data_IF_181772369110
#
_entry.id   IF_181772369110
#
_cell.length_a   1.000
_cell.length_b   1.000
_cell.length_c   1.000
_cell.angle_alpha   90.00
_cell.angle_beta   90.00
_cell.angle_gamma   90.00
#
_symmetry.space_group_name_H-M   'P 1'
#
loop_
_entity.id
_entity.type
_entity.pdbx_description
1 polymer ?
#
# COMPACT_ATOMS: atom_id res chain seq x y z
N UNK A 1 -9.75 -16.82 -7.40
CA UNK A 1 -9.75 -15.17 -6.91
C UNK A 1 -9.04 -14.52 -6.95
N UNK A 2 -8.39 -13.43 -7.40
CA UNK A 2 -7.87 -12.23 -7.68
C UNK A 2 -7.72 -11.27 -6.63
N UNK A 3 -6.68 -11.24 -5.22
CA UNK A 3 -6.67 -10.70 -3.87
C UNK A 3 -5.45 -9.59 -4.36
N UNK A 4 -5.41 -8.36 -3.55
CA UNK A 4 -4.53 -7.44 -3.53
C UNK A 4 -4.54 -7.46 -1.85
N UNK A 5 -2.86 -7.20 -1.35
CA UNK A 5 -2.88 -6.80 -0.09
C UNK A 5 -2.69 -5.82 -0.20
N UNK A 6 -2.24 -4.28 0.85
CA UNK A 6 -2.62 -3.20 0.63
C UNK A 6 -1.92 -3.16 2.42
N UNK A 7 -0.53 -3.08 2.41
CA UNK A 7 -0.62 -2.77 3.66
C UNK A 7 0.14 -1.27 3.46
N UNK A 8 0.33 -0.73 5.12
CA UNK A 8 0.69 0.84 5.31
C UNK A 8 0.15 1.00 6.97
N UNK A 9 1.02 2.56 7.21
CA UNK A 9 0.32 2.56 8.22
C UNK A 9 -0.71 3.45 8.73
N UNK A 10 -1.34 3.77 7.08
CA UNK A 10 -2.91 4.31 7.39
C UNK A 10 -3.15 5.31 8.63
N UNK A 11 -2.13 6.90 9.03
CA UNK A 11 -1.73 7.19 10.23
C UNK A 11 -2.19 9.10 9.66
N UNK A 12 -3.61 9.62 9.23
CA UNK A 12 -4.76 8.31 9.14
C UNK A 12 -5.02 8.06 7.76
N UNK A 13 -5.81 6.93 7.02
CA UNK A 13 -6.25 6.46 6.15
C UNK A 13 -6.61 8.01 5.32
N UNK A 14 -6.46 8.06 4.13
CA UNK A 14 -7.01 9.14 3.63
C UNK A 14 -7.47 8.91 1.62
N UNK A 15 -8.17 9.78 1.91
CA UNK A 15 -8.97 9.70 -0.23
C UNK A 15 -7.49 9.48 -1.35
N UNK A 16 -6.72 9.53 -0.54
CA UNK A 16 -5.38 9.30 -1.77
C UNK A 16 -5.45 7.59 -1.80
N UNK A 17 -5.81 7.14 -0.21
CA UNK A 17 -5.53 5.53 -0.14
C UNK A 17 -6.26 4.91 -0.93
N UNK A 18 -7.94 4.91 -0.69
CA UNK A 18 -8.89 4.51 -1.37
C UNK A 18 -9.00 4.72 -2.84
N UNK A 19 -8.55 5.87 -3.23
CA UNK A 19 -8.94 5.96 -5.16
C UNK A 19 -7.46 4.90 -5.35
N UNK A 20 -6.57 5.03 -5.06
CA UNK A 20 -5.96 4.01 -5.73
C UNK A 20 -5.87 3.28 -5.50
N UNK A 21 -6.56 2.23 -4.34
CA UNK A 21 -7.17 0.63 -3.90
C UNK A 21 -8.54 0.61 -4.77
N UNK A 22 -9.11 1.25 -5.28
CA UNK A 22 -10.19 1.17 -5.93
C UNK A 22 -9.82 1.22 -7.59
N UNK A 23 -9.10 2.07 -7.87
CA UNK A 23 -8.44 2.02 -9.15
C UNK A 23 -7.69 0.46 -9.43
N UNK A 24 -6.97 0.31 -8.89
CA UNK A 24 -6.40 -1.10 -8.62
C UNK A 24 -7.31 -1.97 -9.38
N UNK A 25 -8.46 -1.80 -8.24
CA UNK A 25 -9.30 -3.58 -8.30
C UNK A 25 -10.20 -3.28 -9.39
N UNK A 26 -10.00 -2.21 -10.47
CA UNK A 26 -10.67 -2.07 -12.14
C UNK A 26 -9.47 -2.77 -13.06
N UNK A 27 -8.27 -1.86 -12.81
CA UNK A 27 -7.42 -1.83 -13.91
C UNK A 27 -6.99 -3.56 -13.65
N UNK A 28 -6.87 -4.16 -12.35
CA UNK A 28 -6.47 -5.66 -12.25
C UNK A 28 -7.27 -6.76 -12.20
N UNK A 29 -8.60 -6.75 -12.05
CA UNK A 29 -10.12 -6.77 -12.16
C UNK A 29 -9.61 -7.68 -10.69
N UNK A 30 -9.58 -7.24 -9.60
CA UNK A 30 -8.99 -7.79 -8.17
C UNK A 30 -10.69 -8.07 -7.90
N UNK A 31 -11.17 -9.26 -7.23
CA UNK A 31 -12.16 -9.40 -6.43
C UNK A 31 -12.16 -8.57 -5.11
N UNK A 32 -11.06 -8.73 -4.54
CA UNK A 32 -11.29 -7.76 -3.33
C UNK A 32 -9.51 -7.48 -2.64
N UNK A 33 -9.41 -6.64 -1.76
CA UNK A 33 -7.97 -5.47 -1.33
C UNK A 33 -8.17 -5.55 0.01
N UNK A 34 -7.23 -6.29 0.67
CA UNK A 34 -7.52 -6.05 2.02
C UNK A 34 -6.18 -5.03 2.19
N UNK A 35 -6.80 -3.90 3.26
CA UNK A 35 -6.11 -2.99 3.67
C UNK A 35 -5.64 -3.71 4.98
N UNK A 36 -4.41 -3.49 5.23
CA UNK A 36 -3.80 -3.86 6.77
C UNK A 36 -2.42 -2.91 7.33
N UNK A 37 -3.10 -2.40 8.11
CA UNK A 37 -2.64 -1.32 9.14
C UNK A 37 -1.58 -2.52 9.88
N UNK A 38 -0.24 -1.44 9.75
CA UNK A 38 1.25 -2.04 10.15
C UNK A 38 0.87 -1.64 11.74
N UNK A 39 1.13 -2.69 12.90
CA UNK A 39 1.51 -2.79 14.38
C UNK A 39 2.10 -2.08 14.45
N UNK A 40 3.72 -2.38 14.40
CA UNK A 40 4.55 -1.06 14.47
C UNK A 40 5.83 -0.93 13.09
N UNK A 41 5.54 -0.21 12.47
CA UNK A 41 6.37 -0.01 11.61
C UNK A 41 7.69 0.20 11.56
N UNK A 42 8.28 -0.69 11.63
CA UNK A 42 9.47 -0.71 11.48
C UNK A 42 10.68 1.16 11.21
N UNK A 43 10.18 1.63 10.33
CA UNK A 43 10.83 2.46 9.94
C UNK A 43 10.18 4.11 10.28
N UNK A 44 9.19 4.20 11.44
CA UNK A 44 9.00 5.03 12.29
C UNK A 44 9.32 5.54 13.54
N UNK A 45 9.48 6.53 13.74
CA UNK A 45 9.77 7.52 15.23
C UNK A 45 8.34 6.84 16.00
N UNK A 46 8.41 5.97 17.23
CA UNK A 46 7.31 6.21 18.21
C UNK A 46 6.65 7.09 18.47
N UNK A 47 5.31 7.64 18.93
CA UNK A 47 4.71 9.00 19.39
C UNK A 47 4.39 9.57 18.29
N UNK A 48 4.42 9.08 17.30
CA UNK A 48 3.95 10.36 15.69
C UNK A 48 2.93 9.21 15.29
N UNK A 49 2.60 8.03 15.81
CA UNK A 49 1.88 7.30 15.34
C UNK A 49 0.82 7.10 15.84
N UNK A 50 -0.56 7.76 15.44
CA UNK A 50 -2.09 7.21 16.49
C UNK A 50 -2.08 5.53 17.21
N UNK A 51 -2.46 5.33 17.88
CA UNK A 51 -2.42 4.06 18.44
C UNK A 51 -3.52 3.16 17.17
N UNK A 52 -2.91 1.64 17.14
CA UNK A 52 -3.11 0.65 16.01
C UNK A 52 -4.64 0.85 15.94
N UNK A 53 -5.42 0.94 17.33
CA UNK A 53 -7.52 0.59 17.46
C UNK A 53 -7.63 1.72 16.54
N UNK A 54 -7.06 2.91 16.40
CA UNK A 54 -7.58 4.40 16.42
C UNK A 54 -7.51 4.23 14.49
N UNK A 55 -6.06 4.12 14.34
CA UNK A 55 -6.13 3.38 13.03
C UNK A 55 -6.67 2.37 12.24
N UNK A 56 -7.08 1.45 12.64
CA UNK A 56 -8.09 0.48 12.67
C UNK A 56 -9.57 0.91 12.18
N UNK A 57 -10.03 1.42 13.26
CA UNK A 57 -11.25 2.11 13.09
C UNK A 57 -11.55 3.47 11.85
N UNK A 58 -10.48 3.80 11.93
CA UNK A 58 -10.82 5.33 10.66
C UNK A 58 -10.57 4.31 9.33
N UNK A 59 -10.14 2.91 9.21
CA UNK A 59 -10.05 2.43 8.38
C UNK A 59 -11.30 1.45 8.10
N UNK A 60 -11.67 0.98 8.93
CA UNK A 60 -13.24 0.73 8.68
C UNK A 60 -14.44 1.75 8.53
N UNK A 61 -14.54 2.77 9.31
CA UNK A 61 -15.40 4.23 8.69
C UNK A 61 -15.19 4.63 7.22
N UNK A 62 -13.57 4.46 6.88
CA UNK A 62 -13.70 5.10 5.36
C UNK A 62 -13.71 4.29 4.35
N UNK A 63 -13.95 2.97 4.70
CA UNK A 63 -14.30 1.98 3.94
C UNK A 63 -15.67 1.70 4.10
N UNK A 64 -16.82 1.80 4.95
CA UNK A 64 -18.35 1.59 5.32
C UNK A 64 -18.53 0.78 3.95
N UNK A 65 -19.07 1.90 2.93
CA UNK A 65 -19.58 1.91 1.97
C UNK A 65 -19.41 1.70 0.74
N UNK A 66 -17.36 1.50 0.58
CA UNK A 66 -16.57 0.66 -0.51
C UNK A 66 -17.08 -1.07 -0.62
N UNK A 67 -17.43 -0.97 -1.73
CA UNK A 67 -17.11 -2.41 -2.17
C UNK A 67 -16.19 -2.68 -2.71
N UNK A 68 -15.64 -4.23 -2.24
CA UNK A 68 -13.95 -4.69 -2.47
C UNK A 68 -12.97 -4.27 -1.90
N UNK A 69 -13.11 -3.17 -0.67
CA UNK A 69 -12.02 -3.10 0.39
C UNK A 69 -12.91 -3.68 1.63
N UNK A 70 -11.42 -4.67 2.11
CA UNK A 70 -11.61 -5.44 3.69
C UNK A 70 -10.41 -4.83 4.56
N UNK A 71 -10.90 -4.95 5.65
CA UNK A 71 -10.05 -4.33 6.88
C UNK A 71 -9.02 -5.62 7.31
N UNK A 72 -8.01 -6.21 7.27
CA UNK A 72 -7.48 -6.76 8.09
C UNK A 72 -6.36 -6.89 9.21
N UNK A 73 -6.68 -7.07 10.17
CA UNK A 73 -5.55 -6.66 11.23
C UNK A 73 -4.68 -7.74 11.81
N UNK A 74 -4.46 -8.29 11.46
CA UNK A 74 -3.30 -9.51 11.22
C UNK A 74 -2.03 -9.18 11.58
N UNK A 75 -1.46 -8.06 11.39
CA UNK A 75 -0.55 -7.02 11.79
C UNK A 75 -0.83 -6.89 13.17
N UNK A 76 -2.06 -6.06 13.57
CA UNK A 76 -1.99 -5.72 14.54
C UNK A 76 -1.85 -7.03 16.05
N UNK A 77 -2.63 -8.30 15.49
CA UNK A 77 -2.72 -9.00 16.34
C UNK A 77 -1.09 -10.22 16.52
N UNK A 78 -0.67 -10.02 15.49
CA UNK A 78 0.89 -10.62 15.64
C UNK A 78 2.04 -9.58 16.62
N UNK A 79 2.51 -10.69 17.30
CA UNK A 79 3.30 -10.13 18.15
C UNK A 79 4.57 -9.20 17.03
N UNK A 80 5.54 -8.45 17.83
CA UNK A 80 6.52 -7.58 17.18
C UNK A 80 6.50 -6.99 16.05
N UNK A 81 7.43 -6.80 15.19
CA UNK A 81 7.71 -5.55 14.17
C UNK A 81 6.66 -6.47 12.68
N UNK A 82 6.25 -5.42 11.96
CA UNK A 82 4.90 -6.17 11.10
C UNK A 82 6.27 -6.03 9.54
N UNK A 83 6.28 -7.28 9.81
CA UNK A 83 7.23 -8.07 8.13
C UNK A 83 6.23 -8.08 7.22
N UNK A 84 6.67 -8.00 6.00
CA UNK A 84 5.19 -7.87 4.88
C UNK A 84 5.80 -9.36 4.44
N UNK A 85 6.48 -10.16 4.75
CA UNK A 85 7.07 -11.87 4.09
C UNK A 85 5.76 -12.48 5.25
N UNK A 86 6.24 -12.02 6.66
CA UNK A 86 4.90 -12.63 7.37
C UNK A 86 3.59 -12.86 7.20
N UNK A 87 3.31 -11.95 6.83
CA UNK A 87 1.29 -11.48 6.34
C UNK A 87 1.31 -11.62 5.20
N UNK A 88 2.52 -12.00 3.88
CA UNK A 88 2.22 -13.05 3.05
C UNK A 88 1.90 -14.60 2.95
N UNK A 89 2.78 -14.51 3.97
CA UNK A 89 2.63 -16.29 4.30
C UNK A 89 1.22 -16.73 5.07
N UNK A 90 0.78 -15.80 5.90
CA UNK A 90 -0.46 -15.67 6.65
C UNK A 90 -1.18 -15.78 5.26
N UNK A 91 -1.32 -14.72 4.47
CA UNK A 91 -2.88 -14.95 3.61
C UNK A 91 -2.48 -16.30 2.70
N UNK A 92 -1.14 -16.69 2.05
CA UNK A 92 -1.39 -18.05 0.90
C UNK A 92 -1.60 -18.91 2.20
N UNK A 93 -1.52 -18.72 2.88
CA UNK A 93 -2.04 -20.18 4.23
C UNK A 93 -3.42 -20.28 4.64
N UNK A 94 -4.13 -19.04 4.39
CA UNK A 94 -5.60 -18.90 4.73
C UNK A 94 -6.44 -18.87 3.88
N UNK A 95 -6.11 -18.48 2.42
CA UNK A 95 -6.66 -18.20 1.06
C UNK A 95 -6.79 -19.36 0.53
N UNK A 96 -7.82 -19.54 -0.27
CA UNK A 96 -7.53 -20.78 -1.31
C UNK A 96 -6.59 -20.56 -2.43
N UNK A 97 -5.91 -22.15 -2.56
CA UNK A 97 -4.61 -22.33 -2.92
C UNK A 97 -5.04 -21.84 -4.43
N UNK A 98 -5.74 -21.72 -4.99
CA UNK A 98 -6.06 -21.30 -5.93
C UNK A 98 -6.00 -19.69 -6.70
N UNK A 99 -5.83 -19.05 -5.19
CA UNK A 99 -6.26 -17.43 -4.87
C UNK A 99 -4.92 -16.78 -5.35
N UNK A 100 -5.07 -15.80 -6.79
CA UNK A 100 -4.13 -14.91 -6.99
C UNK A 100 -3.71 -14.24 -5.90
N UNK A 101 -2.89 -14.07 -5.58
CA UNK A 101 -2.12 -12.48 -4.56
C UNK A 101 -1.47 -11.49 -4.91
N UNK A 102 -1.92 -10.13 -4.86
CA UNK A 102 -0.64 -9.25 -5.60
C UNK A 102 -0.25 -8.27 -3.88
N UNK A 103 0.58 -7.98 -4.26
CA UNK A 103 1.11 -7.35 -3.37
C UNK A 103 1.14 -5.13 -3.68
N UNK A 104 0.55 -4.82 -3.09
CA UNK A 104 0.07 -3.50 -3.75
C UNK A 104 0.66 -2.40 -2.80
N UNK A 105 1.75 -1.50 -3.70
CA UNK A 105 2.63 -0.54 -3.25
C UNK A 105 2.99 0.73 -3.67
N UNK A 106 3.58 1.56 -3.40
CA UNK A 106 3.96 2.95 -4.07
C UNK A 106 5.41 2.95 -4.23
N UNK A 107 5.56 3.25 -5.82
CA UNK A 107 6.88 3.13 -6.12
C UNK A 107 8.21 2.99 -5.26
N UNK A 108 7.82 4.53 -4.34
CA UNK A 108 8.86 4.67 -3.45
C UNK A 108 8.96 3.74 -2.67
N UNK A 109 8.26 3.07 -1.92
CA UNK A 109 8.66 1.73 -1.05
C UNK A 109 8.89 0.61 -1.58
N UNK A 110 8.86 0.23 -2.95
CA UNK A 110 9.51 -0.86 -3.85
C UNK A 110 11.16 -0.36 -3.91
N UNK A 111 10.79 0.70 -4.16
CA UNK A 111 12.56 1.63 -4.63
C UNK A 111 12.96 1.04 -3.68
N UNK A 112 13.05 0.82 -2.55
CA UNK A 112 13.67 0.36 -1.14
C UNK A 112 13.28 -1.46 -0.79
N UNK A 113 12.52 -2.27 -1.65
CA UNK A 113 12.58 -3.48 -1.17
C UNK A 113 13.40 -4.24 -0.81
N UNK A 114 14.53 -4.31 -1.22
CA UNK A 114 15.70 -4.59 -1.08
C UNK A 114 16.38 -4.51 0.26
N UNK A 115 15.84 -3.66 0.97
CA UNK A 115 16.05 -3.43 2.30
C UNK A 115 15.04 -4.45 3.58
N UNK A 116 14.19 -4.78 2.54
CA UNK A 116 12.87 -5.57 3.38
C UNK A 116 13.32 -6.76 4.06
N UNK A 117 12.90 -7.33 5.21
CA UNK A 117 13.20 -9.00 5.22
C UNK A 117 12.78 -9.78 4.09
N UNK A 118 13.50 -10.97 4.29
CA UNK A 118 13.37 -11.95 3.04
C UNK A 118 12.72 -11.49 1.89
N UNK A 119 13.59 -10.09 1.28
CA UNK A 119 12.91 -9.64 0.15
C UNK A 119 13.13 -10.37 -0.90
N UNK A 120 13.62 -11.32 -1.52
CA UNK A 120 13.85 -12.03 -2.36
C UNK A 120 12.89 -13.28 -2.10
N UNK A 121 12.49 -13.71 -0.94
CA UNK A 121 10.92 -15.05 -0.97
C UNK A 121 10.15 -14.13 -0.93
N UNK A 122 10.04 -12.61 -0.85
CA UNK A 122 8.76 -11.64 -1.60
C UNK A 122 8.63 -11.75 -2.80
N UNK A 123 9.73 -11.10 -3.56
CA UNK A 123 9.86 -11.29 -4.95
C UNK A 123 9.30 -12.92 -6.19
N UNK A 124 10.18 -14.38 -5.21
CA UNK A 124 9.34 -15.37 -6.06
C UNK A 124 7.77 -15.39 -5.23
N UNK A 125 7.62 -15.20 -4.15
CA UNK A 125 6.27 -15.59 -3.74
C UNK A 125 5.22 -14.77 -4.29
N UNK A 126 4.73 -13.41 -4.40
CA UNK A 126 4.02 -12.86 -4.49
C UNK A 126 4.25 -12.10 -5.76
N UNK A 127 3.25 -11.60 -6.57
CA UNK A 127 3.35 -10.69 -7.66
C UNK A 127 3.00 -8.94 -6.87
N UNK A 128 3.77 -8.19 -7.59
CA UNK A 128 3.44 -7.15 -7.06
C UNK A 128 2.64 -6.08 -8.15
N UNK A 129 2.10 -4.99 -7.61
CA UNK A 129 1.30 -4.03 -8.25
C UNK A 129 2.24 -2.17 -7.51
N UNK A 130 2.84 -1.87 -8.28
CA UNK A 130 3.88 -1.40 -7.98
C UNK A 130 3.06 0.17 -8.29
N UNK A 131 2.54 1.38 -7.71
CA UNK A 131 1.89 1.93 -7.98
C UNK A 131 2.41 3.46 -7.85
N UNK A 132 2.77 3.97 -9.21
CA UNK A 132 3.56 5.30 -9.53
C UNK A 132 2.24 6.26 -9.16
N UNK A 133 2.98 7.51 -9.05
CA UNK A 133 1.72 9.10 -9.04
C UNK A 133 2.55 9.75 -9.96
N UNK A 134 1.95 10.12 -10.68
CA UNK A 134 1.85 10.84 -11.66
C UNK A 134 2.22 12.71 -11.03
N UNK A 135 3.32 13.44 -11.28
CA UNK A 135 3.45 14.72 -10.30
C UNK A 135 3.98 15.44 -9.21
N UNK A 136 3.91 14.27 -7.98
CA UNK A 136 4.89 14.39 -6.73
C UNK A 136 6.57 13.84 -7.18
N UNK A 137 6.74 13.28 -8.00
CA UNK A 137 8.23 12.74 -8.07
C UNK A 137 8.65 13.13 -9.23
N UNK A 138 7.97 13.01 -10.61
CA UNK A 138 7.66 13.29 -11.54
C UNK A 138 7.46 13.70 -12.40
N UNK A 139 7.66 14.59 -13.36
CA UNK A 139 6.99 15.63 -14.42
C UNK A 139 6.70 15.13 -15.63
N UNK A 140 6.73 13.52 -15.78
CA UNK A 140 6.52 12.74 -16.70
C UNK A 140 6.27 11.14 -16.73
N UNK A 141 4.74 10.78 -16.78
CA UNK A 141 4.20 9.46 -16.03
C UNK A 141 5.18 7.93 -16.41
N UNK A 142 6.37 8.32 -17.68
CA UNK A 142 7.35 7.32 -17.92
C UNK A 142 8.37 7.92 -17.15
N UNK A 143 8.84 9.00 -16.44
CA UNK A 143 9.86 8.66 -15.44
C UNK A 143 9.86 7.66 -14.56
N UNK A 144 8.55 7.47 -14.06
CA UNK A 144 8.54 6.16 -13.05
C UNK A 144 9.05 4.81 -13.76
N UNK A 145 8.58 4.74 -14.84
CA UNK A 145 8.76 3.78 -15.61
C UNK A 145 10.26 2.96 -15.30
N UNK A 146 10.88 4.22 -16.02
CA UNK A 146 12.20 4.21 -16.15
C UNK A 146 12.89 4.33 -14.95
N UNK A 147 12.75 4.57 -13.99
CA UNK A 147 12.98 4.28 -12.41
C UNK A 147 12.77 3.08 -12.14
N UNK A 148 11.78 2.52 -12.06
CA UNK A 148 11.49 1.05 -11.84
C UNK A 148 12.75 0.33 -12.47
N UNK A 149 12.41 0.15 -13.91
CA UNK A 149 12.98 -0.48 -14.73
C UNK A 149 14.77 -0.78 -14.55
N UNK A 150 14.86 0.94 -14.44
CA UNK A 150 16.50 0.98 -13.63
C UNK A 150 16.79 0.45 -12.67
N UNK A 151 16.54 0.69 -11.93
CA UNK A 151 15.89 -0.09 -10.46
C UNK A 151 16.12 -1.66 -10.73
N UNK A 152 15.26 -2.28 -11.12
CA UNK A 152 14.78 -3.49 -11.13
C UNK A 152 16.15 -4.82 -11.98
N UNK A 153 16.69 -4.01 -12.99
CA UNK A 153 18.07 -4.44 -13.52
C UNK A 153 19.23 -4.21 -13.08
N UNK A 154 19.78 -2.78 -12.24
CA UNK A 154 20.42 -2.31 -11.59
C UNK A 154 20.85 -3.09 -10.15
N UNK A 155 19.45 -3.06 -9.19
CA UNK A 155 19.75 -3.91 -8.02
C UNK A 155 19.03 -4.87 -8.00
N UNK A 156 17.85 -5.66 -8.46
CA UNK A 156 16.84 -6.85 -7.70
C UNK A 156 17.53 -8.15 -8.83
N UNK A 157 17.73 -7.99 -10.30
CA UNK A 157 18.04 -9.21 -11.58
C UNK A 157 18.26 -8.17 -12.32
N UNK A 158 19.28 -8.32 -13.26
CA UNK A 158 20.05 -8.02 -14.49
C UNK A 158 19.07 -8.88 -15.88
N UNK A 159 18.65 -9.63 -15.23
CA UNK A 159 17.95 -10.63 -16.59
C UNK A 159 16.56 -10.18 -16.14
N UNK A 160 15.89 -9.10 -15.67
CA UNK A 160 14.77 -8.64 -15.63
C UNK A 160 14.56 -7.55 -16.93
N UNK A 161 13.75 -8.06 -17.76
CA UNK A 161 12.99 -7.68 -19.30
C UNK A 161 11.45 -7.10 -19.13
N UNK A 162 10.53 -6.69 -19.52
CA UNK A 162 9.42 -5.72 -19.74
C UNK A 162 8.64 -6.68 -20.53
N UNK A 163 7.80 -8.05 -20.07
CA UNK A 163 6.62 -9.00 -21.03
C UNK A 163 5.47 -7.96 -21.29
N UNK A 164 5.36 -7.80 -22.38
CA UNK A 164 4.25 -7.14 -23.19
C UNK A 164 2.95 -7.83 -23.57
N UNK A 165 3.38 -8.82 -23.11
CA UNK A 165 1.92 -9.80 -23.00
C UNK A 165 1.21 -10.09 -21.78
N UNK A 166 2.24 -9.76 -20.46
CA UNK A 166 1.84 -9.86 -19.07
C UNK A 166 1.59 -8.46 -18.67
N UNK A 167 2.06 -7.53 -19.62
CA UNK A 167 2.08 -6.00 -19.30
C UNK A 167 2.85 -5.70 -17.55
N UNK A 168 4.30 -6.53 -17.91
CA UNK A 168 4.69 -6.22 -16.51
C UNK A 168 6.18 -6.70 -16.40
N UNK A 169 6.92 -6.47 -15.67
CA UNK A 169 8.42 -7.17 -15.33
C UNK A 169 8.56 -8.23 -14.81
N UNK A 170 9.55 -9.30 -15.91
CA UNK A 170 9.80 -10.33 -15.39
C UNK A 170 11.22 -10.93 -15.38
N UNK A 171 11.26 -11.80 -13.88
CA UNK A 171 12.38 -12.60 -14.58
C UNK A 171 12.62 -13.80 -13.64
N UNK A 172 13.53 -14.74 -14.23
CA UNK A 172 13.79 -16.03 -13.69
C UNK A 172 13.64 -16.66 -12.11
N UNK A 173 12.38 -17.25 -11.95
CA UNK A 173 12.35 -17.62 -10.90
C UNK A 173 11.57 -16.24 -9.91
N UNK A 174 11.07 -16.01 -10.36
CA UNK A 174 10.67 -14.84 -9.38
C UNK A 174 9.13 -14.29 -10.67
N UNK A 175 7.96 -13.61 -9.40
CA UNK A 175 6.43 -13.21 -9.96
C UNK A 175 6.59 -12.06 -10.42
N UNK A 176 5.53 -11.79 -11.60
CA UNK A 176 5.28 -10.43 -11.96
C UNK A 176 5.77 -9.46 -11.53
N UNK A 177 6.45 -8.08 -11.68
CA UNK A 177 6.13 -6.98 -10.79
C UNK A 177 5.63 -6.02 -12.07
N UNK A 178 4.02 -5.61 -11.90
CA UNK A 178 3.32 -4.58 -12.52
C UNK A 178 3.42 -2.88 -12.09
N UNK A 179 3.64 -2.51 -12.97
CA UNK A 179 3.67 -0.52 -12.59
C UNK A 179 2.31 -0.16 -13.50
N UNK A 180 1.63 0.66 -12.39
CA UNK A 180 0.64 1.50 -13.05
C UNK A 180 0.88 2.52 -12.28
N UNK A 181 -0.09 3.67 -12.95
CA UNK A 181 0.33 5.20 -12.87
C UNK A 181 -1.16 5.22 -12.36
N UNK A 182 -1.29 5.50 -11.24
CA UNK A 182 -2.32 6.16 -10.60
C UNK A 182 -2.60 7.53 -10.87
N UNK A 183 -4.20 7.75 -11.08
CA UNK A 183 -4.35 9.00 -10.68
C UNK A 183 -4.86 9.37 -9.47
N UNK A 184 -3.76 9.51 -9.11
CA UNK A 184 -3.76 9.90 -7.19
C UNK A 184 -3.87 11.01 -7.13
N UNK A 185 -5.25 11.51 -6.28
CA UNK A 185 -4.79 12.78 -5.46
C UNK A 185 -3.75 12.76 -4.66
N UNK A 186 -2.89 14.21 -4.90
CA UNK A 186 -1.92 15.23 -4.14
C UNK A 186 -2.00 14.99 -2.24
N UNK A 187 -2.57 14.07 -1.50
CA UNK A 187 -2.60 13.40 -0.04
C UNK A 187 -1.64 12.46 0.15
N UNK A 188 -0.84 13.35 1.22
CA UNK A 188 -0.25 13.00 2.37
C UNK A 188 -0.77 12.46 4.09
N UNK A 189 -0.53 11.47 4.90
CA UNK A 189 -1.43 11.60 6.11
C UNK A 189 -0.31 12.36 6.85
N UNK A 190 0.78 12.67 6.56
CA UNK A 190 1.96 13.79 6.88
C UNK A 190 0.89 15.22 6.80
N UNK A 191 0.74 15.52 5.87
CA UNK A 191 0.27 16.99 5.54
C UNK A 191 -1.71 17.04 6.21
N UNK A 192 -1.94 16.02 6.31
CA UNK A 192 -2.99 15.74 7.18
C UNK A 192 -2.95 16.32 8.93
N UNK A 193 -2.34 15.46 9.18
CA UNK A 193 -1.42 15.21 10.48
C UNK A 193 -1.30 16.77 10.63
N UNK A 194 -0.63 17.91 10.09
CA UNK A 194 0.32 18.93 10.16
C UNK A 194 -0.95 20.02 10.23
N UNK A 195 -2.15 19.80 8.86
CA UNK A 195 -3.31 20.73 8.76
C UNK A 195 -4.03 20.70 10.53
N UNK A 196 -4.09 19.07 11.22
CA UNK A 196 -4.98 18.74 12.26
C UNK A 196 -4.18 20.00 13.45
N UNK A 197 -3.09 19.80 13.68
CA UNK A 197 -2.28 20.30 14.27
C UNK A 197 -2.49 22.15 14.27
N UNK A 198 -2.93 22.56 12.89
CA UNK A 198 -2.61 24.36 12.67
C UNK A 198 -4.65 24.32 12.85
N UNK A 199 -5.75 23.65 13.51
CA UNK A 199 -6.45 23.12 13.32
C UNK A 199 -7.50 23.90 12.02
N UNK A 200 -6.74 23.31 11.08
CA UNK A 200 -7.28 23.50 9.04
C UNK A 200 -7.97 22.10 9.10
N UNK A 201 -9.12 22.90 7.98
CA UNK A 201 -10.05 21.11 7.02
C UNK A 201 -9.22 20.44 6.24
N UNK A 202 -9.46 19.59 6.87
CA UNK A 202 -9.26 18.15 6.39
C UNK A 202 -10.27 17.60 5.56
N UNK A 203 -11.27 17.60 5.56
CA UNK A 203 -12.59 17.33 4.84
C UNK A 203 -12.61 16.80 3.43
N UNK A 204 -11.61 17.54 2.89
CA UNK A 204 -11.21 17.21 1.17
C UNK A 204 -10.25 16.35 1.12
N UNK A 205 -9.38 15.78 2.19
CA UNK A 205 -8.53 14.77 2.38
C UNK A 205 -9.06 13.32 2.85
N UNK A 206 -9.70 13.30 3.68
CA UNK A 206 -10.30 12.07 4.55
C UNK A 206 -11.50 12.23 4.23
N UNK A 207 -12.32 11.05 4.69
CA UNK A 207 -13.65 10.99 4.04
C UNK A 207 -14.28 11.87 5.84
N UNK A 208 -15.70 11.67 5.74
CA UNK A 208 -16.35 12.79 7.08
C UNK A 208 -16.32 12.27 8.06
N UNK A 209 -16.66 10.87 7.78
CA UNK A 209 -16.80 10.04 8.98
C UNK A 209 -14.97 9.80 9.73
N UNK A 210 -13.90 9.72 9.48
CA UNK A 210 -12.95 9.31 9.54
C UNK A 210 -12.48 11.25 9.86
N UNK A 211 -12.91 12.03 9.45
CA UNK A 211 -12.90 13.21 9.89
C UNK A 211 -13.35 13.65 11.15
N UNK A 212 -14.71 13.34 11.63
CA UNK A 212 -15.57 13.29 12.81
C UNK A 212 -14.34 12.45 13.97
N UNK A 213 -14.13 11.30 13.26
CA UNK A 213 -13.43 10.39 14.47
C UNK A 213 -11.97 11.05 14.98
N UNK A 214 -11.21 11.78 14.41
CA UNK A 214 -10.20 12.51 14.24
C UNK A 214 -10.56 13.25 15.21
N UNK A 215 -11.43 14.26 14.79
CA UNK A 215 -11.78 15.10 16.13
C UNK A 215 -12.44 14.94 17.36
N UNK A 216 -13.15 14.01 17.39
CA UNK A 216 -13.93 13.33 18.64
C UNK A 216 -12.89 12.41 19.43
N UNK A 217 -11.70 11.52 18.86
CA UNK A 217 -10.84 11.25 19.87
C UNK A 217 -9.79 12.11 20.09
N UNK A 218 -9.58 13.76 19.19
CA UNK A 218 -9.00 14.84 19.34
C UNK A 218 -7.19 14.25 18.80
N UNK A 219 -7.05 13.35 17.90
CA UNK A 219 -6.01 12.63 17.75
C UNK A 219 -5.19 14.03 16.73
N UNK A 220 -3.93 13.96 16.70
CA UNK A 220 -3.08 14.50 15.81
C UNK A 220 -2.51 16.23 16.41
N UNK A 221 -3.22 16.30 17.63
CA UNK A 221 -2.91 17.57 18.25
C UNK A 221 -1.51 18.61 18.79
#
# INVERSE_FOLDING_TARGET
MRIGLFGGTFNPIHRGHLRAALEVIKRFNLDQIFLIPAALPPHKTPGLVANASDRLEMIHLAIADLCGLTVSDVELNRPGPSYTIDTVHYFKNTLSPDARIYLLMGLDAFLEIHTWKSHQDLLEQIAFIVMARPGKDHSDARQGWRILERYLKSTLSADCQFDAARAGYTSEGRQPIYIVDIDALDISSTEIREKVKRKQRIENLVTPEVADYIQLKGLYR
#
